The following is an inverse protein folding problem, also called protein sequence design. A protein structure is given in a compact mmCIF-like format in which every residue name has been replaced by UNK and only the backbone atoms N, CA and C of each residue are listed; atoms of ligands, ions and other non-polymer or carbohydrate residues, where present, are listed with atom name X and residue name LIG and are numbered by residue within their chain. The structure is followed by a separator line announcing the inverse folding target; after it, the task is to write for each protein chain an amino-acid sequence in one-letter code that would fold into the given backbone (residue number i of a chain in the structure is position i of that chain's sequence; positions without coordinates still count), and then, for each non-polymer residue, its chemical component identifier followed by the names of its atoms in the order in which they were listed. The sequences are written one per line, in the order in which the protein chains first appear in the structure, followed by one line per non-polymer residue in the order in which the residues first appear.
data_IF_677207669870
#
_entry.id   IF_677207669870
#
_cell.length_a   1.000
_cell.length_b   1.000
_cell.length_c   1.000
_cell.angle_alpha   90.00
_cell.angle_beta   90.00
_cell.angle_gamma   90.00
#
_symmetry.space_group_name_H-M   'P 1'
#
loop_
_entity.id
_entity.type
_entity.pdbx_description
1 polymer ?
#
# COMPACT_ATOMS: atom_id res chain seq x y z
N UNK A 1 -14.28 -5.35 22.38
CA UNK A 1 -13.71 -3.50 22.78
C UNK A 1 -14.87 -2.38 21.85
N UNK A 2 -14.53 -3.12 20.86
CA UNK A 2 -15.58 -2.07 19.29
C UNK A 2 -17.05 -2.68 19.91
N UNK A 3 -17.02 -4.25 20.38
CA UNK A 3 -18.98 -4.34 19.99
C UNK A 3 -19.67 -3.85 21.32
N UNK A 4 -18.49 -2.70 22.85
CA UNK A 4 -19.29 -2.47 23.72
C UNK A 4 -19.89 -0.91 22.80
N UNK A 5 -19.72 -0.30 21.81
CA UNK A 5 -19.93 1.07 21.10
C UNK A 5 -20.88 0.47 19.82
N UNK A 6 -22.03 0.64 20.08
CA UNK A 6 -23.08 0.26 19.05
C UNK A 6 -23.54 1.43 18.12
N UNK A 7 -23.59 2.60 18.77
CA UNK A 7 -24.17 3.91 18.61
C UNK A 7 -23.12 5.18 18.45
N UNK A 8 -22.58 5.76 17.45
CA UNK A 8 -22.25 5.01 15.91
C UNK A 8 -21.63 4.05 16.04
N UNK A 9 -21.89 2.41 15.33
CA UNK A 9 -21.20 1.57 14.97
C UNK A 9 -19.86 2.12 14.63
N UNK A 10 -18.55 1.08 15.24
CA UNK A 10 -17.64 1.31 14.94
C UNK A 10 -16.89 0.34 14.18
N UNK A 11 -15.90 0.86 13.74
CA UNK A 11 -14.79 -0.39 12.65
C UNK A 11 -13.72 -0.19 12.82
N UNK A 12 -12.63 -1.73 13.11
CA UNK A 12 -11.16 -1.50 13.24
C UNK A 12 -10.32 -2.26 11.94
N UNK A 13 -9.60 -1.51 11.64
CA UNK A 13 -8.46 -2.32 10.51
C UNK A 13 -7.25 -2.62 10.80
N UNK A 14 -6.98 -4.01 10.78
CA UNK A 14 -5.42 -4.03 11.67
C UNK A 14 -4.00 -4.09 10.18
N UNK A 15 -3.00 -3.42 10.80
CA UNK A 15 -1.71 -3.60 10.00
C UNK A 15 -1.31 -4.61 10.37
N UNK A 16 -1.44 -5.94 9.98
CA UNK A 16 -1.06 -7.17 10.13
C UNK A 16 -0.17 -7.81 8.77
N UNK A 17 1.27 -8.46 9.40
CA UNK A 17 1.66 -8.87 8.08
C UNK A 17 1.99 -10.88 8.44
N UNK A 18 1.81 -11.06 6.97
CA UNK A 18 1.38 -12.56 6.99
C UNK A 18 0.88 -12.77 5.43
N UNK A 19 0.97 -14.09 5.33
CA UNK A 19 0.03 -15.02 4.20
C UNK A 19 -1.41 -14.35 4.24
N UNK A 20 -1.99 -15.04 3.42
CA UNK A 20 -3.60 -14.26 3.74
C UNK A 20 -4.64 -15.22 4.31
N UNK A 21 -4.11 -16.57 4.44
CA UNK A 21 -4.81 -17.22 5.29
C UNK A 21 -4.46 -16.98 6.36
N UNK A 22 -3.20 -16.81 7.31
CA UNK A 22 -2.70 -16.20 8.65
C UNK A 22 -3.56 -14.55 9.21
N UNK A 23 -3.67 -13.69 7.93
CA UNK A 23 -4.16 -12.27 8.26
C UNK A 23 -5.48 -12.53 8.20
N UNK A 24 -6.28 -13.89 7.94
CA UNK A 24 -7.68 -13.49 7.57
C UNK A 24 -8.35 -14.44 9.48
N UNK A 25 -7.14 -15.06 9.96
CA UNK A 25 -7.60 -15.49 11.46
C UNK A 25 -7.64 -14.43 12.20
N UNK A 26 -7.16 -13.33 12.10
CA UNK A 26 -7.48 -12.31 12.50
C UNK A 26 -8.80 -11.51 13.02
N UNK A 27 -9.72 -12.08 11.67
CA UNK A 27 -10.84 -11.19 11.39
C UNK A 27 -12.15 -12.32 11.65
N UNK A 28 -10.95 -13.36 12.31
CA UNK A 28 -12.39 -14.41 12.86
C UNK A 28 -13.14 -15.40 11.62
N UNK A 29 -13.19 -16.57 11.98
CA UNK A 29 -14.06 -17.40 10.84
C UNK A 29 -15.48 -16.60 10.52
N UNK A 30 -16.36 -15.38 11.32
CA UNK A 30 -17.28 -15.15 11.23
C UNK A 30 -17.51 -13.43 11.17
N UNK A 31 -16.10 -12.80 11.44
CA UNK A 31 -16.20 -11.38 11.35
C UNK A 31 -15.81 -10.98 12.49
N UNK A 32 -16.03 -11.87 14.16
CA UNK A 32 -16.20 -11.64 15.10
C UNK A 32 -14.95 -10.74 15.68
N UNK A 33 -13.73 -10.52 14.98
CA UNK A 33 -12.49 -9.78 15.23
C UNK A 33 -11.85 -9.03 14.62
N UNK A 34 -11.18 -8.65 14.08
CA UNK A 34 -10.75 -7.16 12.64
C UNK A 34 -11.68 -7.48 12.22
N UNK A 35 -12.44 -6.43 11.70
CA UNK A 35 -13.80 -6.04 10.71
C UNK A 35 -12.40 -5.67 9.37
N UNK A 36 -11.74 -5.57 9.06
CA UNK A 36 -10.46 -5.73 7.90
C UNK A 36 -9.42 -5.45 8.24
N UNK A 37 -8.25 -6.23 7.38
CA UNK A 37 -7.41 -6.44 7.61
C UNK A 37 -6.02 -5.77 6.19
N UNK A 38 -4.81 -5.49 6.36
CA UNK A 38 -4.11 -4.36 5.37
C UNK A 38 -4.12 -5.65 4.36
N UNK A 39 -4.26 -6.12 3.22
CA UNK A 39 -3.81 -7.23 2.56
C UNK A 39 -2.40 -6.71 1.63
N UNK A 40 -0.98 -6.28 2.12
CA UNK A 40 0.03 -5.58 1.64
C UNK A 40 0.60 -6.78 0.37
N UNK A 41 0.31 -7.72 0.17
CA UNK A 41 0.41 -8.38 -1.01
C UNK A 41 0.24 -7.57 -2.46
N UNK A 42 -0.93 -6.81 -2.60
CA UNK A 42 -0.82 -5.73 -3.39
C UNK A 42 0.09 -5.24 -3.48
N UNK A 43 0.62 -4.16 -2.76
CA UNK A 43 2.29 -3.57 -2.90
C UNK A 43 2.97 -4.20 -3.65
N UNK A 44 3.32 -5.86 -3.47
CA UNK A 44 3.67 -6.30 -4.52
C UNK A 44 3.14 -7.09 -5.67
N UNK A 45 2.64 -6.68 -5.72
CA UNK A 45 1.54 -7.63 -7.33
C UNK A 45 2.34 -7.04 -8.25
N UNK A 46 2.60 -7.37 -9.38
CA UNK A 46 3.64 -7.40 -10.31
C UNK A 46 2.24 -6.47 -11.39
N UNK A 47 2.44 -5.39 -12.05
CA UNK A 47 1.42 -5.18 -13.05
C UNK A 47 1.52 -5.64 -14.37
N UNK A 48 0.71 -6.69 -13.65
CA UNK A 48 0.26 -8.05 -15.16
C UNK A 48 -0.88 -8.72 -15.23
N UNK A 49 -1.78 -8.67 -15.83
CA UNK A 49 -2.95 -8.81 -15.95
C UNK A 49 -3.16 -10.54 -15.02
N UNK A 50 -1.95 -11.67 -15.48
CA UNK A 50 -2.58 -13.07 -14.73
C UNK A 50 -1.79 -12.48 -13.33
N UNK A 51 -0.71 -11.66 -13.33
CA UNK A 51 -1.03 -11.69 -11.37
C UNK A 51 -1.87 -11.40 -10.88
N UNK A 52 -2.50 -9.73 -11.24
CA UNK A 52 -3.91 -9.45 -10.68
C UNK A 52 -4.93 -10.35 -10.31
N UNK A 53 -5.06 -11.29 -11.98
CA UNK A 53 -5.80 -12.59 -11.49
C UNK A 53 -5.39 -13.34 -10.49
N UNK A 54 -4.51 -14.13 -10.09
CA UNK A 54 -4.10 -14.33 -8.75
C UNK A 54 -4.24 -13.78 -7.79
N UNK A 55 -4.06 -12.91 -7.87
CA UNK A 55 -4.44 -11.77 -6.51
C UNK A 55 -5.85 -12.04 -5.72
N UNK A 56 -6.72 -12.09 -7.29
CA UNK A 56 -7.80 -11.76 -6.60
C UNK A 56 -8.57 -13.14 -6.39
N UNK A 57 -8.04 -14.31 -6.60
CA UNK A 57 -8.16 -15.40 -7.23
C UNK A 57 -7.86 -16.04 -5.39
N UNK A 58 -6.84 -15.40 -4.53
CA UNK A 58 -6.34 -15.63 -3.61
C UNK A 58 -6.90 -14.99 -2.44
N UNK A 59 -7.41 -13.50 -3.01
CA UNK A 59 -8.20 -12.49 -1.70
C UNK A 59 -9.68 -13.20 -1.54
N UNK A 60 -10.41 -13.46 -3.50
CA UNK A 60 -11.85 -14.28 -2.83
C UNK A 60 -11.86 -15.32 -2.22
N UNK A 61 -11.09 -16.29 -2.17
CA UNK A 61 -10.69 -17.76 -1.61
C UNK A 61 -10.33 -17.62 0.18
N UNK A 62 -9.44 -16.59 0.25
CA UNK A 62 -9.50 -16.26 1.83
C UNK A 62 -10.24 -15.47 2.65
N UNK A 63 -11.05 -14.24 2.17
CA UNK A 63 -11.95 -13.42 2.70
C UNK A 63 -13.29 -13.84 1.40
N UNK A 64 -13.74 -14.68 1.90
CA UNK A 64 -14.89 -15.06 1.50
C UNK A 64 -16.30 -14.61 2.32
N UNK A 65 -17.29 -14.46 2.08
CA UNK A 65 -18.36 -13.57 2.83
C UNK A 65 -18.43 -14.46 4.33
N UNK A 66 -18.67 -13.46 5.47
CA UNK A 66 -19.21 -11.73 5.11
C UNK A 66 -17.85 -11.07 5.34
N UNK A 67 -16.72 -11.71 5.14
CA UNK A 67 -15.08 -11.35 5.04
C UNK A 67 -14.88 -10.16 3.59
N UNK A 68 -14.30 -9.21 3.95
CA UNK A 68 -13.89 -9.08 2.79
C UNK A 68 -12.55 -8.38 2.67
N UNK A 69 -11.87 -8.34 1.63
CA UNK A 69 -10.39 -8.41 1.38
C UNK A 69 -9.89 -6.71 0.87
N UNK A 70 -8.95 -6.06 1.50
CA UNK A 70 -8.85 -4.72 1.18
C UNK A 70 -7.46 -4.96 -0.07
N UNK A 71 -7.51 -3.52 -0.72
CA UNK A 71 -6.50 -3.41 -1.70
C UNK A 71 -6.10 -2.32 -1.53
N UNK A 72 -4.49 -2.40 -1.25
CA UNK A 72 -4.02 -1.60 -0.52
C UNK A 72 -2.68 -1.31 -1.71
N UNK A 73 -2.56 -0.15 -2.20
CA UNK A 73 -1.78 -0.17 -3.74
C UNK A 73 -0.39 0.91 -3.17
N UNK A 74 -1.17 1.74 -2.34
CA UNK A 74 -0.26 2.53 -1.79
C UNK A 74 -0.34 2.73 -0.24
N UNK A 75 0.67 3.42 0.51
CA UNK A 75 0.72 3.70 1.86
C UNK A 75 1.93 4.63 2.11
N UNK A 76 2.02 4.75 3.38
CA UNK A 76 3.43 6.07 4.04
C UNK A 76 4.52 5.37 4.28
N UNK A 77 4.23 3.91 4.24
CA UNK A 77 5.71 3.08 4.54
C UNK A 77 6.41 2.51 3.22
N UNK A 78 5.79 2.30 1.66
CA UNK A 78 6.28 1.94 0.46
C UNK A 78 6.11 2.98 -0.45
N UNK A 79 7.00 2.88 -1.40
CA UNK A 79 7.14 3.85 -2.40
C UNK A 79 6.01 4.12 -3.23
N UNK A 80 5.59 5.02 -3.87
CA UNK A 80 4.15 5.22 -4.48
C UNK A 80 4.34 4.37 -5.39
N UNK A 81 2.77 3.70 -5.62
CA UNK A 81 2.81 2.97 -6.93
C UNK A 81 3.04 3.42 -8.26
N UNK A 82 3.20 4.72 -8.79
CA UNK A 82 3.52 5.30 -9.93
C UNK A 82 4.54 4.93 -9.95
N UNK A 83 5.75 4.90 -9.31
CA UNK A 83 7.14 4.33 -9.27
C UNK A 83 7.21 2.89 -10.03
N UNK A 84 6.61 1.69 -9.30
CA UNK A 84 5.83 0.40 -9.59
C UNK A 84 5.42 0.40 -11.50
N UNK A 85 4.63 1.17 -11.78
CA UNK A 85 3.85 1.53 -12.86
C UNK A 85 5.02 2.19 -13.57
N UNK A 86 6.23 2.89 -13.57
CA UNK A 86 7.25 3.49 -14.69
C UNK A 86 6.37 4.79 -14.45
N UNK A 87 5.90 5.33 -13.46
CA UNK A 87 5.00 6.74 -13.82
C UNK A 87 4.41 6.85 -14.72
N UNK A 88 3.93 6.13 -15.20
CA UNK A 88 3.20 6.08 -16.21
C UNK A 88 1.23 6.21 -15.95
N UNK A 89 1.37 7.57 -15.62
CA UNK A 89 -0.84 7.91 -15.41
C UNK A 89 -1.67 7.16 -16.32
N UNK A 90 -1.10 6.70 -17.59
CA UNK A 90 -2.29 5.83 -18.25
C UNK A 90 -2.59 4.14 -17.22
N UNK A 91 -1.24 3.93 -16.92
CA UNK A 91 -1.68 2.66 -15.80
C UNK A 91 -1.77 3.15 -14.31
N UNK A 92 -1.64 4.17 -13.84
CA UNK A 92 -2.21 4.67 -13.19
C UNK A 92 -3.68 4.46 -13.02
N UNK A 93 -4.51 5.22 -13.76
CA UNK A 93 -5.81 5.54 -13.99
C UNK A 93 -6.17 3.78 -13.71
N UNK A 94 -5.75 3.18 -15.15
CA UNK A 94 -6.16 1.24 -14.94
C UNK A 94 -5.93 1.03 -13.32
N UNK A 95 -5.15 0.89 -12.56
CA UNK A 95 -5.03 0.54 -11.60
C UNK A 95 -6.24 0.80 -10.78
N UNK A 96 -6.26 2.09 -10.52
CA UNK A 96 -7.60 2.74 -9.88
C UNK A 96 -8.78 2.25 -10.15
N UNK A 97 -8.70 2.30 -11.36
CA UNK A 97 -9.93 1.60 -12.00
C UNK A 97 -10.65 0.19 -11.59
N UNK A 98 -9.39 -0.85 -11.65
CA UNK A 98 -9.76 -1.76 -11.01
C UNK A 98 -9.77 -1.89 -9.69
N UNK A 99 -8.97 -1.38 -8.36
CA UNK A 99 -9.24 -1.17 -7.02
C UNK A 99 -10.94 -0.55 -6.97
N UNK A 100 -11.36 0.20 -7.63
CA UNK A 100 -12.64 0.59 -7.27
C UNK A 100 -13.75 -0.26 -7.75
N UNK A 101 -13.18 -1.24 -8.42
CA UNK A 101 -14.19 -1.96 -9.27
C UNK A 101 -14.26 -3.51 -8.51
N UNK A 102 -13.16 -4.09 -8.65
CA UNK A 102 -13.07 -5.35 -7.60
C UNK A 102 -13.36 -5.13 -6.01
N UNK A 103 -14.12 -6.61 -5.77
CA UNK A 103 -14.51 -6.80 -4.97
C UNK A 103 -13.86 -6.71 -4.02
N UNK A 104 -14.11 -5.99 -2.83
CA UNK A 104 -13.52 -5.82 -1.53
C UNK A 104 -13.42 -4.17 -1.32
N UNK A 105 -12.48 -3.58 -0.20
CA UNK A 105 -12.52 -2.33 0.11
C UNK A 105 -10.78 -1.92 -0.27
N UNK A 106 -11.47 -1.02 -1.37
CA UNK A 106 -10.32 0.04 -2.02
C UNK A 106 -9.55 0.52 -0.69
N UNK A 107 -8.36 1.12 -0.38
CA UNK A 107 -7.63 1.87 0.53
C UNK A 107 -6.86 2.61 -0.57
N UNK A 108 -6.98 3.58 -0.80
CA UNK A 108 -6.35 4.64 -1.62
C UNK A 108 -5.40 5.86 -0.38
N UNK A 109 -4.57 5.80 -1.03
CA UNK A 109 -3.13 6.34 -0.54
C UNK A 109 -3.60 8.16 -0.89
N UNK A 110 -2.66 9.29 0.04
CA UNK A 110 -2.85 10.57 -0.20
C UNK A 110 -1.96 10.85 -1.98
N UNK A 111 -2.21 11.26 -2.73
CA UNK A 111 -1.97 11.67 -4.30
C UNK A 111 -1.97 10.51 -4.90
N UNK A 112 -2.44 9.54 -4.44
CA UNK A 112 -2.49 8.20 -5.70
C UNK A 112 -3.87 8.79 -6.58
N UNK A 113 -4.54 9.71 -5.78
CA UNK A 113 -5.74 10.20 -6.76
C UNK A 113 -5.37 11.08 -7.59
N UNK A 114 -4.22 11.85 -7.70
CA UNK A 114 -3.73 12.71 -7.95
C UNK A 114 -2.72 12.19 -9.12
N UNK A 115 -2.01 10.88 -9.60
CA UNK A 115 -1.14 9.97 -9.70
C UNK A 115 0.11 11.08 -9.72
N UNK A 116 0.48 10.80 -8.25
CA UNK A 116 1.67 11.67 -7.73
C UNK A 116 2.99 10.48 -8.05
N UNK A 117 4.00 11.49 -9.23
CA UNK A 117 5.23 10.67 -9.26
C UNK A 117 5.61 10.51 -7.84
N UNK A 118 6.73 9.05 -8.38
CA UNK A 118 7.85 8.49 -7.05
C UNK A 118 8.77 9.19 -7.66
N UNK A 119 9.72 10.19 -6.91
CA UNK A 119 10.53 11.01 -6.73
C UNK A 119 11.57 10.17 -6.00
N UNK A 120 13.05 9.71 -6.22
CA UNK A 120 14.37 9.44 -5.30
C UNK A 120 14.13 10.45 -4.46
N UNK A 121 14.56 10.71 -3.29
CA UNK A 121 14.52 11.68 -2.27
C UNK A 121 16.55 11.03 -2.45
N UNK A 122 17.83 11.87 -2.38
CA UNK A 122 19.11 11.58 -1.66
C UNK A 122 19.12 11.43 -0.40
N UNK A 123 19.65 10.62 0.20
CA UNK A 123 19.79 10.22 1.14
C UNK A 123 20.02 11.10 2.18
N UNK A 124 20.84 12.64 2.02
CA UNK A 124 21.12 13.18 3.17
C UNK A 124 19.93 14.28 3.37
N UNK A 125 18.82 14.55 2.34
CA UNK A 125 17.80 14.55 2.85
C UNK A 125 16.55 14.50 3.43
N UNK A 126 16.80 12.76 3.75
CA UNK A 126 15.62 11.57 4.37
C UNK A 126 16.01 12.29 5.76
N UNK A 127 14.76 12.35 6.30
CA UNK A 127 14.44 13.00 7.73
C UNK A 127 13.56 11.17 8.36
N UNK A 128 13.61 10.42 7.74
CA UNK A 128 13.33 9.02 8.03
C UNK A 128 14.26 8.28 8.92
N UNK A 129 14.54 7.86 10.16
CA UNK A 129 14.89 7.25 11.00
C UNK A 129 15.95 5.84 10.62
N UNK A 130 14.91 5.07 9.42
CA UNK A 130 15.33 3.80 8.36
C UNK A 130 16.22 4.30 7.94
N UNK A 131 16.55 5.87 7.25
CA UNK A 131 17.53 6.18 6.32
C UNK A 131 19.03 6.13 7.18
N UNK A 132 19.15 6.49 8.28
CA UNK A 132 19.97 6.59 9.54
C UNK A 132 20.61 5.07 9.74
N UNK A 133 19.23 4.19 9.73
CA UNK A 133 20.13 2.63 10.32
C UNK A 133 20.89 2.36 8.97
N UNK A 134 20.18 2.63 7.57
CA UNK A 134 21.38 1.85 6.78
C UNK A 134 22.29 3.08 6.11
N UNK A 135 22.70 4.11 7.05
CA UNK A 135 23.73 5.42 6.07
C UNK A 135 25.44 4.18 5.92
N UNK A 136 25.59 3.44 6.88
CA UNK A 136 26.60 2.91 6.97
C UNK A 136 26.59 1.72 5.82
N UNK A 137 25.56 1.90 5.07
CA UNK A 137 25.70 1.06 3.61
C UNK A 137 26.30 2.43 2.31
N UNK A 138 27.42 2.01 1.62
CA UNK A 138 28.05 2.80 0.52
C UNK A 138 26.46 3.28 -0.40
N UNK A 139 26.55 4.15 -0.85
CA UNK A 139 25.63 5.17 -1.75
C UNK A 139 25.17 4.33 -3.34
N UNK A 140 26.63 4.20 -3.67
CA UNK A 140 26.46 2.97 -4.45
C UNK A 140 25.78 1.65 -4.61
N UNK A 141 25.36 1.24 -3.67
CA UNK A 141 24.16 0.12 -3.28
C UNK A 141 23.11 0.33 -3.10
N UNK A 142 22.61 1.53 -2.74
CA UNK A 142 21.29 1.99 -2.49
C UNK A 142 20.11 1.29 -4.10
N UNK A 143 21.15 2.13 -5.20
CA UNK A 143 19.99 1.07 -6.19
C UNK A 143 19.49 0.06 -6.13
N UNK A 144 20.74 -0.88 -5.83
CA UNK A 144 20.24 -1.86 -6.03
C UNK A 144 19.60 -2.58 -4.71
N UNK A 145 19.93 -2.01 -3.80
CA UNK A 145 18.92 -2.57 -2.60
C UNK A 145 17.37 -2.41 -2.64
N UNK A 146 17.22 -1.05 -3.38
CA UNK A 146 15.77 -0.96 -3.93
C UNK A 146 15.34 -1.55 -4.97
N UNK A 147 16.27 -2.32 -6.19
CA UNK A 147 15.57 -3.09 -6.71
C UNK A 147 14.95 -4.37 -5.76
N UNK A 148 15.91 -4.83 -4.98
CA UNK A 148 15.67 -6.33 -4.32
C UNK A 148 14.54 -5.74 -3.32
N UNK A 149 13.57 -4.81 -3.37
CA UNK A 149 12.72 -4.31 -2.91
C UNK A 149 12.46 -3.88 -1.03
N UNK A 150 14.13 -3.72 -1.24
CA UNK A 150 14.81 -3.28 0.55
C UNK A 150 14.77 -1.77 0.73
N UNK A 151 13.64 -1.72 1.82
CA UNK A 151 12.82 -0.06 2.03
C UNK A 151 14.37 0.33 2.67
N UNK A 152 14.47 1.57 1.90
CA UNK A 152 15.62 2.75 2.14
C UNK A 152 15.05 4.23 2.52
N UNK A 153 14.24 4.25 2.51
CA UNK A 153 13.50 5.84 2.95
C UNK A 153 12.22 5.77 2.37
N UNK A 154 11.62 6.01 3.37
CA UNK A 154 9.88 5.94 3.14
C UNK A 154 9.18 7.21 3.21
N UNK A 155 10.50 8.05 3.39
CA UNK A 155 9.93 10.30 3.35
C UNK A 155 9.56 10.29 1.33
N UNK A 156 10.04 9.21 0.96
CA UNK A 156 10.03 9.47 -0.49
C UNK A 156 8.43 9.33 -1.14
N UNK A 157 7.27 8.82 -0.05
CA UNK A 157 6.01 8.85 -0.33
C UNK A 157 5.18 10.31 0.91
N UNK A 158 6.44 10.30 1.27
CA UNK A 158 5.22 10.93 2.80
C UNK A 158 5.97 12.64 1.97
N UNK A 159 5.94 13.57 0.80
CA UNK A 159 6.46 14.54 0.97
C UNK A 159 4.79 14.98 0.79
N UNK A 160 4.97 16.31 1.15
CA UNK A 160 3.64 17.45 1.02
C UNK A 160 2.53 16.96 -0.02
N UNK A 161 0.99 16.76 0.56
CA UNK A 161 0.42 17.30 -0.43
C UNK A 161 0.32 18.55 -1.42
N UNK A 162 0.64 18.68 -2.79
CA UNK A 162 0.60 19.60 -3.49
C UNK A 162 -0.53 20.14 -3.72
N UNK A 163 -0.93 21.59 -3.03
CA UNK A 163 -2.79 21.87 -2.94
C UNK A 163 -2.77 22.84 -3.73
N UNK A 164 -1.53 23.33 -4.67
CA UNK A 164 -1.72 25.01 -5.87
C UNK A 164 -1.00 24.10 -6.54
N UNK A 165 -0.99 24.74 -7.65
CA UNK A 165 0.44 24.56 -8.74
C UNK A 165 1.16 25.51 -8.71
N UNK A 166 2.21 25.31 -8.00
CA UNK A 166 3.67 26.09 -8.35
C UNK A 166 5.06 24.67 -7.99
N UNK A 167 6.36 25.25 -7.98
CA UNK A 167 6.97 24.97 -7.97
C UNK A 167 7.68 23.68 -7.24
N UNK A 168 6.75 23.51 -5.88
CA UNK A 168 6.80 22.97 -4.98
C UNK A 168 6.40 21.25 -5.16
N UNK A 169 5.42 20.93 -6.30
CA UNK A 169 4.73 20.05 -6.86
C UNK A 169 5.52 18.40 -7.40
N UNK A 170 6.22 17.74 -6.29
CA UNK A 170 6.86 16.92 -6.49
C UNK A 170 7.69 16.61 -6.61
#
# INVERSE_FOLDING_TARGET
MVDEFDDPSRFIVGEVFGPSDLLREHCGPSGEGLNLVFLFKSLRTPFRARAFRDLVDEFESAFLEPLHPTYVFGNHDRPRQTGRLGNDLARARLLATFQMTVRGVPVIYYGDELGLSHHEMPRDAARDPLADRIRFIPKFMLPTLRRCGILTNRDECRSPMPWHGGAQNG
#
